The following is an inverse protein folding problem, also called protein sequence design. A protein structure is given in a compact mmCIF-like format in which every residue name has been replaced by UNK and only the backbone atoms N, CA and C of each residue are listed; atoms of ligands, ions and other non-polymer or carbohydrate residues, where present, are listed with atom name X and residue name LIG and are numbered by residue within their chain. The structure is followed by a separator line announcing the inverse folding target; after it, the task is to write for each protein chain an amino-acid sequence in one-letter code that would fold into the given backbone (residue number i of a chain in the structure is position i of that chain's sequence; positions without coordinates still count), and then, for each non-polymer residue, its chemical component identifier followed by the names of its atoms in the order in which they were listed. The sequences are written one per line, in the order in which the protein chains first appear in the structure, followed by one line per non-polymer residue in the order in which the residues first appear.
data_IF_808369348108
#
_entry.id   IF_808369348108
#
_cell.length_a   1.000
_cell.length_b   1.000
_cell.length_c   1.000
_cell.angle_alpha   90.00
_cell.angle_beta   90.00
_cell.angle_gamma   90.00
#
_symmetry.space_group_name_H-M   'P 1'
#
loop_
_entity.id
_entity.type
_entity.pdbx_description
1 polymer ?
#
# COMPACT_ATOMS: atom_id res chain seq x y z
N UNK A 1 5.54 -8.13 -16.27
CA UNK A 1 4.18 -8.38 -16.68
C UNK A 1 3.11 -7.93 -16.29
N UNK A 2 2.84 -7.43 -15.24
CA UNK A 2 1.42 -6.88 -14.99
C UNK A 2 1.75 -5.65 -15.60
N UNK A 3 2.66 -4.67 -15.60
CA UNK A 3 2.70 -3.53 -16.84
C UNK A 3 2.85 -3.52 -18.06
N UNK A 4 3.38 -4.68 -18.81
CA UNK A 4 2.85 -4.94 -20.06
C UNK A 4 1.76 -5.23 -20.32
N UNK A 5 0.69 -6.22 -19.19
CA UNK A 5 -1.23 -6.15 -19.09
C UNK A 5 -1.42 -5.37 -19.18
N UNK A 6 -1.20 -3.85 -19.14
CA UNK A 6 -1.86 -2.24 -18.99
C UNK A 6 -2.24 -2.44 -17.31
N UNK A 7 -1.08 -2.89 -16.30
CA UNK A 7 -1.45 -3.12 -14.73
C UNK A 7 -0.36 -1.81 -14.90
N UNK A 8 -0.83 -1.15 -13.41
CA UNK A 8 -0.07 -0.21 -12.85
C UNK A 8 0.02 -0.20 -11.35
N UNK A 9 1.12 -1.18 -11.27
CA UNK A 9 1.48 -1.73 -9.79
C UNK A 9 1.66 -0.64 -8.71
N UNK A 10 0.80 -0.10 -7.81
CA UNK A 10 1.11 1.20 -6.72
C UNK A 10 1.76 0.94 -5.58
N UNK A 11 2.20 1.67 -4.79
CA UNK A 11 2.46 1.86 -3.72
C UNK A 11 1.45 2.73 -2.25
N UNK A 12 0.98 2.45 -1.79
CA UNK A 12 0.40 3.64 -0.26
C UNK A 12 1.23 4.81 -0.27
N UNK A 13 2.20 5.03 -0.51
CA UNK A 13 2.79 6.63 -0.53
C UNK A 13 2.60 7.08 -1.81
N UNK A 14 1.70 6.17 -3.45
CA UNK A 14 1.55 6.24 -4.70
C UNK A 14 0.78 7.63 -4.82
N UNK A 15 0.75 9.16 -5.16
CA UNK A 15 0.27 10.22 -5.40
C UNK A 15 -0.15 10.20 -7.04
N UNK A 16 0.43 9.44 -7.79
CA UNK A 16 0.61 9.96 -9.16
C UNK A 16 -1.19 9.65 -9.87
N UNK A 17 -1.25 10.26 -11.20
CA UNK A 17 -2.93 10.17 -11.66
C UNK A 17 -3.27 9.21 -12.20
N UNK A 18 -4.29 8.57 -11.79
CA UNK A 18 -5.01 7.02 -12.73
C UNK A 18 -5.05 7.52 -13.65
N UNK A 19 -4.49 6.14 -14.44
CA UNK A 19 -4.57 6.39 -15.72
C UNK A 19 -5.58 5.80 -16.67
N UNK A 20 -6.83 6.41 -17.08
CA UNK A 20 -8.08 5.91 -17.48
C UNK A 20 -8.15 4.59 -18.21
N UNK A 21 -7.16 4.42 -18.81
CA UNK A 21 -7.03 3.23 -19.69
C UNK A 21 -6.03 2.00 -19.14
N UNK A 22 -6.23 1.74 -17.74
CA UNK A 22 -4.95 1.47 -17.27
C UNK A 22 -5.52 0.57 -15.64
N UNK A 23 -5.49 -0.47 -15.42
CA UNK A 23 -6.02 -0.86 -14.31
C UNK A 23 -4.83 -0.48 -12.81
N UNK A 24 -5.31 -0.50 -11.60
CA UNK A 24 -4.58 -0.01 -10.24
C UNK A 24 -4.44 -1.65 -9.84
N UNK A 25 -3.22 -1.82 -9.60
CA UNK A 25 -3.34 -3.10 -8.33
C UNK A 25 -2.38 -2.63 -7.52
N UNK A 26 -2.61 -2.88 -6.09
CA UNK A 26 -2.11 -2.85 -5.21
C UNK A 26 -1.93 -4.03 -3.98
N UNK A 27 -0.44 -4.18 -3.45
CA UNK A 27 -0.66 -5.65 -2.80
C UNK A 27 -0.41 -4.76 -1.42
N UNK A 28 -0.86 -5.19 -0.57
CA UNK A 28 -1.10 -4.88 0.94
C UNK A 28 -0.96 -5.84 1.81
N UNK A 29 -0.66 -5.73 2.92
CA UNK A 29 -0.23 -6.32 4.53
C UNK A 29 -0.85 -5.36 5.48
N UNK A 30 -1.80 -5.84 6.79
CA UNK A 30 -1.94 -5.57 7.79
C UNK A 30 -0.82 -5.16 8.44
N UNK A 31 0.65 -5.27 8.43
CA UNK A 31 1.62 -4.64 9.82
C UNK A 31 2.80 -4.68 8.50
N UNK A 32 3.74 -3.24 9.14
CA UNK A 32 4.49 -3.27 8.33
C UNK A 32 5.75 -4.49 8.37
N UNK A 33 5.67 -5.05 9.28
CA UNK A 33 6.26 -6.36 9.38
C UNK A 33 6.20 -7.49 7.83
N UNK A 34 4.87 -7.76 7.82
CA UNK A 34 4.61 -8.26 6.68
C UNK A 34 4.40 -7.87 5.48
N UNK A 35 4.23 -6.40 5.34
CA UNK A 35 4.99 -5.75 3.79
C UNK A 35 6.54 -5.81 3.97
N UNK A 36 7.31 -5.47 4.92
CA UNK A 36 8.74 -5.39 4.57
C UNK A 36 8.90 -6.65 4.01
N UNK A 37 8.88 -8.07 4.55
CA UNK A 37 9.26 -9.28 4.11
C UNK A 37 9.03 -9.48 2.49
N UNK A 38 7.30 -9.22 1.84
CA UNK A 38 6.90 -9.09 1.03
C UNK A 38 7.95 -8.26 -0.19
N UNK A 39 8.22 -7.06 0.28
CA UNK A 39 9.42 -5.78 -0.28
C UNK A 39 10.70 -6.71 -0.53
N UNK A 40 11.12 -7.70 0.61
CA UNK A 40 12.27 -8.01 0.30
C UNK A 40 12.41 -8.83 -0.39
N UNK A 41 11.40 -9.65 -0.97
CA UNK A 41 11.16 -10.18 -2.20
C UNK A 41 10.95 -10.04 -3.41
N UNK A 42 11.02 -8.39 -3.83
CA UNK A 42 10.70 -8.25 -4.81
C UNK A 42 9.36 -7.26 -5.05
N UNK A 43 8.29 -7.81 -4.09
CA UNK A 43 6.83 -7.29 -4.33
C UNK A 43 6.70 -5.88 -3.96
N UNK A 44 6.26 -5.12 -4.02
CA UNK A 44 5.96 -3.37 -4.23
C UNK A 44 4.64 -3.29 -3.07
N UNK A 45 5.01 -4.02 -1.84
CA UNK A 45 4.26 -3.91 -0.71
C UNK A 45 3.97 -2.97 -0.09
N UNK A 46 2.59 -2.53 0.45
CA UNK A 46 2.83 -1.40 1.66
C UNK A 46 1.40 -2.24 2.97
N UNK A 47 1.48 -0.87 3.74
CA UNK A 47 0.33 -1.55 4.78
C UNK A 47 -0.95 -1.12 4.02
N UNK A 48 -1.66 -1.50 4.87
CA UNK A 48 -3.75 -1.35 4.67
C UNK A 48 -3.80 0.15 5.30
N UNK A 49 -2.86 0.28 6.55
CA UNK A 49 -2.71 1.68 6.83
C UNK A 49 -3.12 2.63 5.87
N UNK A 50 -1.60 2.62 5.05
CA UNK A 50 -0.90 3.42 4.27
C UNK A 50 -2.00 3.53 2.73
N UNK A 51 -2.70 2.44 2.33
CA UNK A 51 -3.55 2.48 1.11
C UNK A 51 -4.77 3.51 1.72
N UNK A 52 -4.99 3.25 2.86
CA UNK A 52 -6.27 4.11 3.08
C UNK A 52 -6.74 5.15 3.53
N UNK A 53 -5.04 5.78 4.15
CA UNK A 53 -5.35 7.64 4.46
C UNK A 53 -3.87 7.81 3.80
N UNK A 54 -4.59 8.95 2.89
CA UNK A 54 -3.05 9.96 2.39
C UNK A 54 -2.63 11.12 3.64
N UNK A 55 -1.81 11.47 3.16
CA UNK A 55 -1.19 12.47 4.27
C UNK A 55 -1.34 13.71 4.27
N UNK A 56 -1.88 14.58 5.38
CA UNK A 56 -1.87 15.86 5.12
C UNK A 56 -0.71 16.72 5.26
N UNK A 57 -0.37 17.62 4.52
CA UNK A 57 0.91 18.44 4.39
C UNK A 57 0.45 19.70 5.12
N UNK A 58 1.84 20.16 5.81
CA UNK A 58 1.74 21.65 5.95
C UNK A 58 1.72 22.59 4.48
N UNK A 59 1.34 23.15 5.37
CA UNK A 59 1.12 24.24 3.57
C UNK A 59 2.38 24.78 2.74
N UNK A 60 3.16 24.97 3.57
CA UNK A 60 4.69 25.14 2.86
C UNK A 60 4.93 24.08 1.77
N UNK A 61 4.94 22.66 2.39
CA UNK A 61 5.29 21.50 1.83
C UNK A 61 4.48 21.43 0.49
N UNK A 62 2.32 21.78 1.15
CA UNK A 62 1.97 21.22 0.13
C UNK A 62 1.93 21.81 -1.62
N UNK A 63 2.89 22.73 -1.28
CA UNK A 63 3.27 23.53 -2.34
C UNK A 63 4.11 22.99 -3.32
N UNK A 64 5.42 22.25 -2.45
CA UNK A 64 5.94 21.33 -3.21
C UNK A 64 5.46 20.24 -3.72
N UNK A 65 4.02 19.35 -3.01
CA UNK A 65 3.78 18.44 -3.49
C UNK A 65 2.79 18.87 -4.51
N UNK A 66 2.76 20.08 -5.03
CA UNK A 66 1.86 20.86 -6.33
C UNK A 66 2.93 20.91 -7.62
N UNK A 67 4.18 20.98 -7.08
CA UNK A 67 5.11 21.23 -8.22
C UNK A 67 5.48 20.31 -8.51
N UNK A 68 5.41 18.82 -7.67
CA UNK A 68 6.13 17.64 -8.19
C UNK A 68 5.01 17.37 -8.63
N UNK A 69 3.85 17.19 -8.69
CA UNK A 69 2.43 16.36 -9.51
C UNK A 69 2.34 17.52 -10.75
N UNK A 70 3.08 18.41 -10.93
CA UNK A 70 3.41 19.01 -12.11
C UNK A 70 2.28 20.25 -12.20
N UNK A 71 1.36 20.78 -10.87
CA UNK A 71 0.23 21.54 -10.89
C UNK A 71 0.71 22.96 -10.31
N UNK A 72 1.47 23.32 -9.79
CA UNK A 72 2.16 24.58 -9.69
C UNK A 72 3.41 24.76 -9.84
N UNK A 73 4.12 26.06 -9.72
CA UNK A 73 5.51 26.20 -9.70
C UNK A 73 6.59 25.80 -8.35
N UNK A 74 7.86 25.60 -9.55
CA UNK A 74 8.59 25.77 -8.42
C UNK A 74 8.73 26.78 -7.63
N UNK A 75 8.56 26.07 -6.12
CA UNK A 75 8.39 26.94 -4.81
C UNK A 75 9.60 27.24 -4.50
N UNK A 76 9.94 28.48 -3.51
CA UNK A 76 11.17 28.85 -2.84
C UNK A 76 10.88 28.69 -1.39
N UNK A 77 11.52 27.49 -0.91
CA UNK A 77 11.35 27.08 0.86
C UNK A 77 12.38 27.50 1.67
N UNK A 78 12.49 28.22 2.44
CA UNK A 78 14.22 28.37 3.07
C UNK A 78 14.07 26.81 3.83
N UNK A 79 13.76 25.93 4.37
CA UNK A 79 13.75 24.73 4.57
C UNK A 79 14.96 23.77 3.55
N UNK A 80 14.77 24.41 2.01
CA UNK A 80 15.04 23.49 1.40
C UNK A 80 15.90 23.97 -0.03
N UNK A 81 17.20 23.68 -0.12
CA UNK A 81 17.76 24.31 -1.35
C UNK A 81 17.24 23.54 -2.58
N UNK A 82 18.41 24.27 -3.55
CA UNK A 82 17.83 23.88 -5.02
C UNK A 82 18.36 22.85 -5.45
N UNK A 83 19.25 21.99 -5.24
CA UNK A 83 19.82 20.57 -5.06
C UNK A 83 18.86 19.71 -4.56
N UNK A 84 18.50 20.10 -3.07
CA UNK A 84 17.02 19.03 -2.33
C UNK A 84 16.02 18.84 -3.92
N UNK A 85 15.55 20.41 -3.40
CA UNK A 85 14.21 20.10 -4.70
C UNK A 85 14.62 19.60 -5.96
N UNK A 86 15.66 19.50 -6.43
CA UNK A 86 16.07 18.88 -7.83
C UNK A 86 15.97 17.23 -7.24
N UNK A 87 16.94 16.88 -6.42
CA UNK A 87 16.65 15.57 -5.82
C UNK A 87 15.23 14.79 -5.62
N UNK A 88 14.31 15.84 -4.88
CA UNK A 88 12.91 15.45 -4.42
C UNK A 88 12.10 15.19 -6.13
N UNK A 89 12.31 15.90 -6.74
CA UNK A 89 11.62 15.72 -8.52
C UNK A 89 12.37 14.92 -9.03
N UNK A 90 13.62 14.16 -8.86
CA UNK A 90 13.92 12.99 -9.28
C UNK A 90 13.32 11.92 -8.60
N UNK A 91 13.29 11.89 -7.68
CA UNK A 91 12.66 10.27 -6.73
C UNK A 91 10.88 10.91 -6.73
N UNK A 92 10.45 11.62 -7.19
CA UNK A 92 9.31 11.47 -7.47
C UNK A 92 8.81 11.15 -8.49
N UNK A 93 9.31 11.72 -9.87
CA UNK A 93 9.45 10.89 -11.41
C UNK A 93 9.35 9.26 -10.96
N UNK A 94 10.50 8.94 -10.29
CA UNK A 94 10.68 7.24 -10.54
C UNK A 94 9.57 6.55 -9.44
N UNK A 95 8.78 7.39 -8.46
CA UNK A 95 8.27 6.70 -7.46
C UNK A 95 6.72 7.04 -7.34
N UNK A 96 6.52 8.42 -7.66
CA UNK A 96 4.79 8.96 -7.93
C UNK A 96 4.67 9.00 -6.39
N UNK A 97 6.06 9.27 -5.24
CA UNK A 97 5.38 9.56 -4.00
C UNK A 97 6.36 10.49 -3.27
N UNK A 98 5.29 11.76 -3.05
CA UNK A 98 5.58 12.87 -2.33
C UNK A 98 6.30 12.54 -0.77
N UNK A 99 6.12 11.72 -0.02
CA UNK A 99 6.73 11.25 1.32
C UNK A 99 8.18 10.99 0.99
N UNK A 100 8.29 10.03 0.18
CA UNK A 100 9.77 9.29 -0.53
C UNK A 100 10.96 10.25 -1.13
N UNK A 101 10.04 11.63 -2.36
CA UNK A 101 10.70 12.41 -2.87
C UNK A 101 11.25 13.67 -1.69
N UNK A 102 10.12 14.23 -0.26
CA UNK A 102 11.20 14.53 0.58
C UNK A 102 11.87 14.26 1.45
N UNK A 103 11.91 13.15 1.40
CA UNK A 103 12.80 12.14 2.59
C UNK A 103 14.04 12.46 1.56
N UNK A 104 14.29 12.11 0.54
CA UNK A 104 15.25 12.32 -0.42
C UNK A 104 15.93 13.79 0.10
N UNK A 105 15.49 14.98 0.27
CA UNK A 105 15.07 15.87 0.00
C UNK A 105 16.23 16.17 1.56
N UNK A 106 16.20 15.24 2.37
CA UNK A 106 16.40 15.47 3.59
C UNK A 106 15.31 15.66 4.89
N UNK A 107 14.68 15.78 4.72
CA UNK A 107 13.26 15.82 5.83
C UNK A 107 12.80 14.54 6.37
N UNK A 108 12.23 14.37 7.14
CA UNK A 108 11.67 13.20 8.18
C UNK A 108 10.07 13.73 7.73
N UNK A 109 9.41 13.11 8.12
CA UNK A 109 7.86 12.77 8.03
C UNK A 109 6.88 13.55 9.16
N UNK A 110 7.96 13.65 10.04
CA UNK A 110 7.19 14.60 10.89
C UNK A 110 7.56 16.66 10.69
N UNK A 111 8.35 16.78 9.75
CA UNK A 111 8.69 17.96 9.85
C UNK A 111 7.84 18.84 8.35
N UNK A 112 6.96 17.54 7.54
CA UNK A 112 6.04 17.93 6.47
C UNK A 112 4.63 17.26 6.85
N UNK A 113 4.21 16.66 7.37
CA UNK A 113 3.23 15.74 7.35
C UNK A 113 2.56 16.58 8.65
N UNK A 114 1.42 16.99 8.82
CA UNK A 114 0.59 17.32 9.52
C UNK A 114 -0.81 16.26 10.19
N UNK A 115 -0.79 15.27 9.39
CA UNK A 115 -1.77 14.54 9.39
C UNK A 115 -2.36 13.37 8.46
N UNK A 116 -3.73 13.22 8.68
CA UNK A 116 -3.74 11.90 7.73
C UNK A 116 -5.34 12.27 7.54
N UNK A 117 -5.83 12.00 5.93
CA UNK A 117 -7.10 12.13 5.50
C UNK A 117 -7.19 10.84 4.94
N UNK A 118 -8.67 10.37 4.86
CA UNK A 118 -8.86 9.39 4.43
C UNK A 118 -9.02 9.26 3.06
N UNK A 119 -8.56 8.32 2.48
CA UNK A 119 -8.01 8.15 0.44
C UNK A 119 -9.74 8.02 0.28
N UNK A 120 -9.90 8.94 -0.67
CA UNK A 120 -11.32 9.31 -1.46
C UNK A 120 -11.19 8.43 -2.82
N UNK A 121 -10.14 8.47 -3.53
CA UNK A 121 -9.80 7.99 -4.61
C UNK A 121 -10.10 6.49 -4.64
N UNK A 122 -10.80 5.95 -6.17
CA UNK A 122 -11.37 4.60 -5.84
C UNK A 122 -10.15 3.69 -6.99
N UNK A 123 -9.60 2.59 -6.30
CA UNK A 123 -8.64 2.27 -7.30
C UNK A 123 -9.35 1.25 -7.09
N UNK A 124 -8.35 -0.11 -8.40
CA UNK A 124 -9.14 -1.59 -8.79
C UNK A 124 -9.00 -2.59 -8.44
N UNK A 125 -7.64 -3.22 -7.96
CA UNK A 125 -7.41 -4.38 -7.46
C UNK A 125 -6.43 -3.96 -6.02
N UNK A 126 -6.88 -4.78 -4.89
CA UNK A 126 -6.02 -5.15 -3.92
C UNK A 126 -6.51 -6.59 -3.73
N UNK A 127 -4.47 -6.61 -3.52
CA UNK A 127 -4.07 -7.97 -3.50
C UNK A 127 -3.68 -8.01 -1.82
N UNK A 128 -4.21 -8.90 -1.11
CA UNK A 128 -3.73 -8.53 0.34
C UNK A 128 -3.23 -9.67 1.16
N UNK A 129 -2.51 -9.94 1.56
CA UNK A 129 -1.92 -10.90 2.24
C UNK A 129 -2.04 -11.18 4.12
N UNK A 130 -1.75 -12.26 4.44
CA UNK A 130 -2.47 -12.53 5.89
C UNK A 130 -3.40 -11.43 6.54
N UNK A 131 -4.56 -11.94 5.45
CA UNK A 131 -5.66 -11.76 5.29
C UNK A 131 -6.46 -12.19 6.82
N UNK A 132 -6.37 -12.82 7.50
CA UNK A 132 -6.67 -13.43 8.39
C UNK A 132 -6.56 -12.64 9.86
N UNK A 133 -5.50 -11.74 9.76
CA UNK A 133 -5.71 -10.24 10.37
C UNK A 133 -6.64 -9.76 10.60
N UNK A 134 -7.39 -9.30 9.41
CA UNK A 134 -8.10 -8.21 9.52
C UNK A 134 -9.62 -8.26 9.67
N UNK A 135 -9.86 -7.67 10.53
CA UNK A 135 -11.32 -7.30 11.49
C UNK A 135 -12.30 -6.47 10.15
N UNK A 136 -13.85 -6.97 10.18
CA UNK A 136 -14.58 -6.11 9.42
C UNK A 136 -14.50 -4.69 9.24
N UNK A 137 -14.44 -3.98 10.01
CA UNK A 137 -14.04 -2.89 9.56
C UNK A 137 -12.88 -2.35 8.54
N UNK A 138 -11.96 -2.79 8.53
CA UNK A 138 -10.91 -2.96 7.71
C UNK A 138 -11.15 -3.63 6.17
N UNK A 139 -12.04 -4.65 6.29
CA UNK A 139 -12.53 -5.07 5.06
C UNK A 139 -14.01 -4.31 4.45
N UNK A 140 -14.66 -3.55 5.12
CA UNK A 140 -15.11 -2.58 4.85
C UNK A 140 -14.75 -1.51 4.01
N UNK A 141 -14.13 -0.79 5.15
CA UNK A 141 -12.90 0.07 4.51
C UNK A 141 -12.39 0.03 3.16
N UNK A 142 -11.75 -1.58 2.39
CA UNK A 142 -11.23 -1.61 1.90
C UNK A 142 -11.86 -1.87 0.43
N UNK A 143 -12.86 -1.97 0.81
CA UNK A 143 -14.51 -2.58 -0.09
C UNK A 143 -14.56 -0.84 -0.68
N UNK A 144 -14.74 -0.23 -0.57
CA UNK A 144 -14.87 1.09 -0.69
C UNK A 144 -13.82 1.75 -1.91
N UNK A 145 -12.63 1.14 -1.50
CA UNK A 145 -11.81 1.63 -2.40
C UNK A 145 -11.23 0.85 -3.36
N UNK A 146 -11.37 -0.34 -3.43
CA UNK A 146 -10.94 -1.82 -4.46
C UNK A 146 -12.27 -2.56 -4.22
N UNK A 147 -12.94 -2.27 -5.47
CA UNK A 147 -13.66 -3.13 -6.18
C UNK A 147 -13.43 -4.58 -6.40
N UNK A 148 -12.53 -4.74 -6.73
CA UNK A 148 -11.99 -6.52 -6.55
C UNK A 148 -11.22 -6.20 -5.27
N UNK A 149 -11.24 -7.21 -4.78
CA UNK A 149 -10.08 -7.86 -3.36
C UNK A 149 -9.85 -9.02 -3.79
N UNK A 150 -8.81 -9.61 -3.68
CA UNK A 150 -7.78 -11.17 -3.32
C UNK A 150 -7.61 -11.23 -2.00
N UNK A 151 -7.85 -11.85 -1.49
CA UNK A 151 -6.91 -12.12 0.05
C UNK A 151 -6.28 -13.65 -0.14
N UNK A 152 -5.56 -13.16 0.48
CA UNK A 152 -4.54 -14.60 1.02
C UNK A 152 -4.07 -14.81 2.28
N UNK A 153 -4.18 -15.95 2.53
CA UNK A 153 -4.00 -16.12 4.42
C UNK A 153 -4.11 -17.97 4.62
N UNK A 154 -3.72 -17.72 5.92
CA UNK A 154 -4.17 -19.15 6.31
C UNK A 154 -4.70 -19.29 7.77
N UNK A 155 -6.22 -20.31 6.75
CA UNK A 155 -7.84 -19.99 7.81
C UNK A 155 -7.38 -21.01 9.27
N UNK A 156 -6.48 -21.25 9.40
CA UNK A 156 -5.77 -22.02 10.47
C UNK A 156 -4.83 -20.84 11.55
N UNK A 157 -4.79 -20.19 11.20
CA UNK A 157 -4.45 -18.97 12.23
C UNK A 157 -5.55 -18.29 12.99
N UNK A 158 -4.54 -17.57 13.88
CA UNK A 158 -5.86 -17.15 15.25
C UNK A 158 -6.73 -16.04 14.69
N UNK A 159 -8.13 -16.06 14.88
CA UNK A 159 -8.58 -14.44 14.43
C UNK A 159 -8.24 -13.21 15.26
N UNK A 160 -8.57 -11.80 14.77
CA UNK A 160 -8.38 -10.44 15.60
C UNK A 160 -8.83 -10.49 16.89
N UNK A 161 -8.27 -10.48 17.57
CA UNK A 161 -8.61 -9.99 19.17
C UNK A 161 -9.48 -9.15 19.01
N UNK A 162 -10.78 -9.56 19.90
CA UNK A 162 -11.92 -8.71 20.44
C UNK A 162 -13.26 -8.80 19.12
N UNK A 163 -12.96 -9.95 18.00
CA UNK A 163 -14.09 -10.51 16.64
C UNK A 163 -14.48 -11.44 17.46
N UNK A 164 -15.97 -11.94 17.37
CA UNK A 164 -17.17 -13.30 16.78
C UNK A 164 -16.29 -14.71 16.54
N UNK A 165 -14.96 -14.75 16.54
CA UNK A 165 -14.57 -15.69 16.22
C UNK A 165 -14.46 -16.43 14.73
N UNK A 166 -15.61 -15.48 13.71
CA UNK A 166 -15.23 -15.41 12.50
C UNK A 166 -14.57 -14.76 11.50
N UNK A 167 -13.84 -15.83 10.91
CA UNK A 167 -12.67 -15.38 10.48
C UNK A 167 -13.24 -14.92 8.97
N UNK A 168 -12.75 -13.95 8.14
CA UNK A 168 -12.73 -13.10 6.75
C UNK A 168 -13.26 -13.98 5.56
N UNK A 169 -12.61 -15.56 5.61
CA UNK A 169 -12.64 -16.77 5.30
C UNK A 169 -13.83 -17.65 4.96
N UNK A 170 -14.36 -17.27 6.26
CA UNK A 170 -15.65 -18.21 6.71
C UNK A 170 -16.92 -17.40 5.55
N UNK A 171 -16.43 -16.09 5.82
CA UNK A 171 -17.67 -15.54 4.60
C UNK A 171 -17.55 -15.65 3.03
N UNK A 172 -16.29 -16.22 2.48
CA UNK A 172 -16.19 -16.44 1.37
C UNK A 172 -16.67 -18.00 1.12
N UNK A 173 -17.61 -18.26 0.14
CA UNK A 173 -17.86 -19.51 0.13
C UNK A 173 -17.75 -20.23 -1.44
N UNK A 174 -17.80 -21.01 -1.67
CA UNK A 174 -18.23 -21.27 -3.49
C UNK A 174 -16.73 -21.39 -4.48
N UNK A 175 -16.84 -20.32 -5.40
CA UNK A 175 -15.78 -20.48 -6.66
C UNK A 175 -15.04 -18.94 -6.05
N UNK A 176 -15.65 -18.36 -5.05
CA UNK A 176 -14.67 -17.12 -4.88
C UNK A 176 -13.66 -17.74 -3.85
N UNK A 177 -13.54 -18.72 -3.29
CA UNK A 177 -12.36 -19.18 -2.12
C UNK A 177 -11.69 -20.66 -2.90
N UNK A 178 -10.26 -20.16 -3.08
CA UNK A 178 -9.54 -21.52 -3.49
C UNK A 178 -8.45 -21.69 -2.54
N UNK A 179 -8.19 -22.99 -2.11
CA UNK A 179 -7.29 -23.51 -0.98
C UNK A 179 -5.82 -24.12 -2.00
N UNK A 180 -4.81 -23.60 -1.04
CA UNK A 180 -3.20 -24.24 -1.51
C UNK A 180 -3.13 -25.49 -0.82
N UNK A 181 -3.34 -26.52 -1.16
CA UNK A 181 -2.68 -27.68 -0.50
C UNK A 181 -1.58 -28.20 -0.27
N UNK A 182 -0.70 -27.73 -1.10
CA UNK A 182 0.94 -27.81 -0.85
C UNK A 182 2.01 -27.10 -0.19
N UNK A 183 2.62 -27.81 0.66
CA UNK A 183 3.51 -27.13 1.88
C UNK A 183 4.57 -26.79 1.28
N UNK A 184 5.74 -25.62 0.75
CA UNK A 184 6.31 -25.30 0.49
C UNK A 184 7.78 -25.08 1.33
N UNK A 185 7.20 -24.68 2.41
CA UNK A 185 8.33 -23.91 3.43
C UNK A 185 9.28 -25.15 3.96
N UNK A 186 8.45 -26.37 4.66
CA UNK A 186 9.00 -27.63 5.04
C UNK A 186 9.21 -28.82 4.32
N UNK A 187 10.71 -29.31 4.30
CA UNK A 187 10.82 -30.57 3.93
C UNK A 187 9.99 -31.93 3.68
N UNK A 188 9.94 -32.74 3.28
CA UNK A 188 8.80 -33.61 3.17
C UNK A 188 9.63 -34.51 4.15
N UNK A 189 10.63 -35.03 5.16
CA UNK A 189 11.34 -35.95 6.22
C UNK A 189 11.31 -34.26 7.15
N UNK A 190 10.66 -33.76 7.28
CA UNK A 190 10.79 -32.51 8.63
C UNK A 190 9.55 -33.27 9.83
N UNK A 191 10.62 -33.72 11.37
CA UNK A 191 9.80 -35.03 11.81
C UNK A 191 8.41 -33.48 12.63
N UNK A 192 8.53 -32.58 12.26
CA UNK A 192 7.23 -31.36 12.85
C UNK A 192 5.65 -32.11 12.21
N UNK A 193 5.72 -32.41 11.05
CA UNK A 193 4.95 -33.16 10.67
C UNK A 193 3.86 -34.14 10.26
N UNK A 194 4.76 -35.01 11.60
CA UNK A 194 4.07 -36.21 12.03
C UNK A 194 3.37 -35.68 13.23
#
# INVERSE_FOLDING_TARGET
ALEAAGVDVISGDWEGRRRKERRTVAVLAPTNKAASVLRNRGVPATTIHRILYTPVYDPEFEKVAEWLAGQGDRPEIEALTDEALDRAKTVYEAHKSVPAALAAAGLRGSDFITGWKRREDALDIGLIDESSMLDDKQINDLREIFPTLILFGDPAQLAPVGQSGEMVFDKIKGKNRLELARIHRQDADNPILD
#
